data_IF_713480361699
#
_entry.id   IF_713480361699
#
_cell.length_a   1.000
_cell.length_b   1.000
_cell.length_c   1.000
_cell.angle_alpha   90.00
_cell.angle_beta   90.00
_cell.angle_gamma   90.00
#
_symmetry.space_group_name_H-M   'P 1'
#
loop_
_entity.id
_entity.type
_entity.pdbx_description
1 polymer ?
#
# COMPACT_ATOMS: atom_id res chain seq x y z
N UNK A 1 16.57 -16.24 9.48
CA UNK A 1 15.17 -15.61 8.91
C UNK A 1 14.65 -14.62 8.48
N UNK A 2 14.48 -14.33 7.00
CA UNK A 2 13.94 -12.30 7.25
C UNK A 2 13.31 -11.94 7.96
N UNK A 3 13.29 -10.88 8.64
CA UNK A 3 12.27 -10.20 9.09
C UNK A 3 11.66 -9.19 8.47
N UNK A 4 10.25 -8.98 8.16
CA UNK A 4 9.47 -8.32 7.79
C UNK A 4 8.32 -7.33 8.35
N UNK A 5 8.62 -6.40 8.61
CA UNK A 5 8.05 -5.49 9.16
C UNK A 5 6.80 -4.90 8.37
N UNK A 6 5.43 -5.20 8.41
CA UNK A 6 4.39 -4.90 8.19
C UNK A 6 3.68 -3.72 8.91
N UNK A 7 3.76 -2.51 8.37
CA UNK A 7 2.93 -1.45 9.01
C UNK A 7 1.32 -1.34 8.44
N UNK A 8 0.54 -2.42 9.53
CA UNK A 8 -0.72 -2.85 9.07
C UNK A 8 -2.03 -1.68 9.59
N UNK A 9 -2.09 -1.01 8.33
CA UNK A 9 -3.12 0.02 8.36
C UNK A 9 -4.34 -0.25 8.05
N UNK A 10 -4.91 -1.47 7.16
CA UNK A 10 -6.13 -2.30 7.37
C UNK A 10 -6.44 -2.79 8.63
N UNK A 11 -5.91 -2.81 9.70
CA UNK A 11 -6.52 -3.10 10.65
C UNK A 11 -8.13 -3.21 11.44
N UNK A 12 -8.43 -2.29 10.70
CA UNK A 12 -9.58 -2.16 10.83
C UNK A 12 -10.92 -2.46 10.08
N UNK A 13 -10.20 -2.78 8.96
CA UNK A 13 -11.01 -3.54 8.11
C UNK A 13 -10.44 -5.41 7.72
N UNK A 14 -10.83 -6.02 9.20
CA UNK A 14 -10.14 -7.08 9.54
C UNK A 14 -9.95 -8.04 8.52
N UNK A 15 -11.31 -8.60 8.00
CA UNK A 15 -11.22 -9.46 6.44
C UNK A 15 -10.40 -9.16 5.59
N UNK A 16 -10.66 -7.84 5.17
CA UNK A 16 -9.84 -7.15 3.95
C UNK A 16 -7.81 -7.20 4.12
N UNK A 17 -7.71 -7.03 5.33
CA UNK A 17 -6.53 -6.89 5.66
C UNK A 17 -5.99 -8.04 6.14
N UNK A 18 -6.52 -8.97 6.34
CA UNK A 18 -5.87 -10.64 6.68
C UNK A 18 -5.77 -11.07 5.47
N UNK A 19 -6.83 -10.55 4.17
CA UNK A 19 -6.40 -11.43 2.87
C UNK A 19 -5.59 -10.61 2.19
N UNK A 20 -5.63 -9.67 2.09
CA UNK A 20 -4.83 -8.37 1.94
C UNK A 20 -2.75 -8.54 2.15
N UNK A 21 -2.60 -8.61 3.44
CA UNK A 21 -1.76 -8.54 4.14
C UNK A 21 -1.00 -10.13 3.96
N UNK A 22 -2.09 -11.34 4.16
CA UNK A 22 -1.49 -12.30 3.67
C UNK A 22 -1.14 -12.43 2.16
N UNK A 23 -1.43 -11.88 1.18
CA UNK A 23 -1.11 -12.09 -0.27
C UNK A 23 0.28 -11.39 -0.15
N UNK A 24 0.29 -10.10 0.41
CA UNK A 24 1.66 -9.51 0.21
C UNK A 24 2.88 -10.43 1.05
N UNK A 25 2.37 -11.31 2.21
CA UNK A 25 3.71 -12.21 2.51
C UNK A 25 3.43 -12.96 1.39
N UNK A 26 2.87 -13.70 1.26
CA UNK A 26 2.73 -14.65 0.01
C UNK A 26 3.94 -14.97 -0.59
N UNK A 27 4.31 -13.39 -1.24
CA UNK A 27 5.68 -12.83 -2.22
C UNK A 27 7.23 -13.36 -1.06
N UNK A 28 7.23 -13.10 -0.11
CA UNK A 28 8.21 -13.31 0.74
C UNK A 28 8.79 -15.05 1.14
N UNK A 29 9.58 -16.06 1.02
CA UNK A 29 9.97 -16.93 1.35
C UNK A 29 10.16 -16.94 2.74
N UNK A 30 8.89 -17.85 3.23
CA UNK A 30 8.91 -17.66 5.00
C UNK A 30 9.75 -17.01 6.27
N UNK A 31 8.88 -15.57 5.76
CA UNK A 31 9.28 -14.48 6.75
C UNK A 31 8.69 -14.63 7.96
N UNK A 32 9.39 -14.08 9.31
CA UNK A 32 9.15 -14.01 10.26
C UNK A 32 8.11 -12.66 10.28
N UNK A 33 6.96 -12.13 10.61
CA UNK A 33 6.54 -11.10 10.04
C UNK A 33 5.86 -10.82 11.46
N UNK A 34 6.08 -9.30 11.70
CA UNK A 34 5.87 -8.54 12.61
C UNK A 34 4.64 -7.16 11.61
N UNK A 35 3.66 -7.05 12.96
CA UNK A 35 2.41 -6.37 12.90
C UNK A 35 2.64 -5.23 13.70
N UNK A 36 2.58 -3.75 13.00
CA UNK A 36 2.54 -2.95 13.35
C UNK A 36 1.31 -1.70 13.25
N UNK A 37 0.05 -1.55 14.06
CA UNK A 37 -0.83 -0.77 13.74
C UNK A 37 -1.22 0.06 14.40
N UNK A 38 0.01 1.40 14.00
CA UNK A 38 -0.41 2.82 15.47
C UNK A 38 -1.44 3.49 15.33
N UNK A 39 -2.58 3.21 14.08
CA UNK A 39 -3.57 4.35 13.95
C UNK A 39 -4.82 3.34 14.69
N UNK A 40 -4.53 2.39 15.77
CA UNK A 40 -5.73 1.85 16.54
C UNK A 40 -5.36 1.30 17.55
N UNK A 41 -6.11 0.71 18.40
CA UNK A 41 -5.66 0.34 19.21
C UNK A 41 -6.49 -1.29 19.52
N UNK A 42 -7.67 -1.42 18.20
CA UNK A 42 -8.01 -3.30 18.04
C UNK A 42 -6.91 -3.50 16.92
N UNK A 43 -6.31 -4.24 18.06
CA UNK A 43 -5.18 -4.85 16.84
C UNK A 43 -4.99 -6.38 16.59
N UNK A 44 -4.54 -6.86 15.42
CA UNK A 44 -5.00 -8.30 15.49
C UNK A 44 -3.49 -8.61 14.48
N UNK A 45 -3.57 -9.94 14.99
CA UNK A 45 -2.25 -10.46 14.29
C UNK A 45 -2.58 -11.62 13.10
N UNK A 46 -3.92 -11.87 13.36
CA UNK A 46 -4.22 -12.49 11.58
C UNK A 46 -4.31 -14.02 11.77
N UNK A 47 -3.59 -14.56 12.98
CA UNK A 47 -2.85 -15.85 12.68
C UNK A 47 -1.56 -16.09 11.72
N UNK A 48 -0.65 -15.34 11.60
CA UNK A 48 0.61 -15.29 10.80
C UNK A 48 1.61 -14.24 10.93
N UNK A 49 0.70 -13.25 12.11
CA UNK A 49 1.86 -12.54 12.18
C UNK A 49 1.87 -12.48 13.85
N UNK A 50 3.14 -11.67 14.52
CA UNK A 50 3.45 -10.98 15.76
C UNK A 50 2.96 -9.39 16.20
N UNK A 51 1.76 -9.35 16.55
CA UNK A 51 1.59 -7.80 17.10
C UNK A 51 2.90 -7.26 17.61
N UNK A 52 3.58 -5.75 17.31
CA UNK A 52 3.89 -5.46 17.91
C UNK A 52 3.69 -3.53 18.12
N UNK A 53 3.66 -3.32 19.41
CA UNK A 53 3.76 -1.73 19.96
C UNK A 53 3.98 -0.63 19.33
N UNK A 54 5.52 -0.92 18.57
CA UNK A 54 6.58 0.40 18.06
C UNK A 54 7.19 -0.75 16.68
N UNK A 55 8.07 -0.07 15.55
CA UNK A 55 8.91 -0.49 14.98
C UNK A 55 9.64 -1.52 16.01
N UNK A 56 10.12 -2.46 14.75
CA UNK A 56 11.22 -3.74 15.48
C UNK A 56 12.16 -3.21 14.06
N UNK A 57 13.38 -3.71 14.32
CA UNK A 57 14.40 -4.03 13.41
C UNK A 57 14.16 -4.84 12.63
N UNK A 58 13.75 -4.56 11.48
CA UNK A 58 13.26 -5.57 10.41
C UNK A 58 14.31 -5.36 9.23
N UNK A 59 14.09 -6.42 8.36
CA UNK A 59 15.42 -6.92 7.14
C UNK A 59 14.38 -5.83 5.64
N UNK A 60 12.86 -5.58 6.01
CA UNK A 60 12.04 -5.35 4.71
C UNK A 60 10.70 -4.88 5.63
N UNK A 61 10.31 -3.15 5.11
CA UNK A 61 9.39 -2.82 5.56
C UNK A 61 8.16 -2.59 4.29
N UNK A 62 6.73 -2.85 4.34
CA UNK A 62 5.22 -2.66 3.91
C UNK A 62 4.76 -1.67 4.54
N UNK A 63 4.57 -0.97 4.12
CA UNK A 63 3.26 0.11 4.18
C UNK A 63 2.10 0.03 3.88
N UNK A 64 1.03 -0.69 4.49
CA UNK A 64 -0.26 -0.76 3.36
C UNK A 64 -1.08 0.18 3.60
N UNK A 65 -2.18 0.36 2.45
CA UNK A 65 -3.37 1.28 2.28
C UNK A 65 -3.93 1.09 4.16
N UNK A 66 -4.76 2.20 4.11
CA UNK A 66 -5.54 2.36 5.21
C UNK A 66 -7.04 3.15 5.36
N UNK A 67 -7.60 2.94 5.99
CA UNK A 67 -8.98 3.92 5.55
C UNK A 67 -8.58 5.52 6.54
N UNK A 68 -7.97 5.48 7.14
CA UNK A 68 -7.32 6.44 7.24
C UNK A 68 -6.80 7.96 6.19
N UNK A 69 -6.32 9.20 6.25
CA UNK A 69 -5.84 9.79 4.98
C UNK A 69 -4.81 10.62 5.14
N UNK A 70 -3.82 10.70 4.48
CA UNK A 70 -2.72 11.66 5.08
C UNK A 70 -2.89 13.13 4.59
N UNK A 71 -3.74 13.53 4.20
CA UNK A 71 -4.16 14.67 3.98
C UNK A 71 -4.98 15.11 5.41
N UNK A 72 -5.59 14.14 5.98
CA UNK A 72 -6.12 14.47 7.45
C UNK A 72 -5.08 14.24 8.33
N UNK A 73 -3.72 14.41 8.90
CA UNK A 73 -2.66 13.97 9.60
C UNK A 73 -2.66 14.07 10.64
N UNK A 74 -2.61 13.01 11.56
CA UNK A 74 -2.53 12.80 12.89
C UNK A 74 -1.66 12.19 13.58
N UNK A 75 -1.41 11.98 15.29
CA UNK A 75 -0.50 12.41 15.71
C UNK A 75 0.42 10.65 15.57
N UNK A 76 -0.31 9.84 15.53
CA UNK A 76 0.67 8.33 15.06
C UNK A 76 0.81 8.82 13.82
N UNK A 77 1.10 9.56 12.50
CA UNK A 77 1.58 9.22 11.35
C UNK A 77 2.94 9.86 11.37
N UNK A 78 3.51 10.65 12.67
CA UNK A 78 4.72 11.02 12.90
C UNK A 78 5.46 9.92 12.64
N UNK A 79 5.06 9.22 13.73
CA UNK A 79 5.57 7.95 14.27
C UNK A 79 6.11 7.12 13.05
N UNK A 80 4.99 6.88 12.01
CA UNK A 80 5.48 6.39 10.75
C UNK A 80 5.86 7.27 9.15
N UNK A 81 6.14 8.47 10.13
CA UNK A 81 7.32 8.99 9.17
C UNK A 81 8.19 9.55 9.54
N UNK A 82 8.75 8.87 11.19
CA UNK A 82 10.36 8.58 11.52
C UNK A 82 10.37 7.45 10.73
N UNK A 83 9.45 6.61 10.74
CA UNK A 83 9.81 5.16 10.64
C UNK A 83 10.61 5.26 9.58
N UNK A 84 9.80 6.05 8.39
CA UNK A 84 10.30 6.23 6.81
C UNK A 84 11.99 6.79 6.89
N UNK A 85 11.87 7.92 7.67
CA UNK A 85 13.23 8.34 7.33
C UNK A 85 14.30 8.41 7.80
N UNK A 86 14.41 7.33 8.71
CA UNK A 86 15.17 6.40 9.48
C UNK A 86 15.83 5.13 9.28
N UNK A 87 15.12 4.19 8.51
CA UNK A 87 15.45 3.22 7.73
C UNK A 87 16.09 3.07 6.21
N UNK A 88 17.00 1.98 6.37
CA UNK A 88 17.55 2.04 5.21
C UNK A 88 17.38 0.73 4.78
N UNK A 89 16.74 -0.28 5.24
CA UNK A 89 16.11 -1.29 4.56
C UNK A 89 14.94 -1.03 3.65
N UNK A 90 14.96 -2.05 2.65
CA UNK A 90 13.84 -2.18 1.32
C UNK A 90 12.92 -1.83 1.98
N UNK A 91 12.01 -0.96 1.57
CA UNK A 91 10.81 -0.33 1.82
C UNK A 91 9.68 -0.33 0.47
N UNK A 92 8.20 -1.06 0.98
CA UNK A 92 7.44 -0.25 -0.19
C UNK A 92 6.04 0.21 0.59
N UNK A 93 4.94 0.47 -0.31
CA UNK A 93 3.75 1.97 0.00
C UNK A 93 3.18 1.29 -0.80
N UNK A 94 1.76 0.60 -0.25
CA UNK A 94 0.72 0.82 -1.20
C UNK A 94 -0.51 1.81 -0.29
N UNK A 95 -0.76 2.48 -1.63
CA UNK A 95 -2.25 3.35 -1.54
C UNK A 95 -1.55 4.60 -0.50
N UNK A 96 -2.32 4.51 0.43
CA UNK A 96 -1.41 4.98 2.07
C UNK A 96 -0.42 5.36 2.28
N UNK A 97 -0.08 3.84 2.20
CA UNK A 97 1.29 4.22 1.93
C UNK A 97 2.73 4.91 1.37
N UNK A 98 2.01 4.79 0.05
CA UNK A 98 2.78 5.32 -1.17
C UNK A 98 2.20 7.09 -0.88
N UNK A 99 1.50 6.82 -0.42
CA UNK A 99 1.40 9.04 -0.02
C UNK A 99 1.88 9.20 1.44
N UNK A 100 1.63 8.29 2.72
CA UNK A 100 2.91 8.88 3.57
C UNK A 100 4.11 8.47 3.30
N UNK A 101 4.87 8.20 2.14
CA UNK A 101 6.17 7.73 2.29
C UNK A 101 6.80 9.19 1.36
N UNK A 102 5.48 9.69 0.45
CA UNK A 102 5.49 10.93 -0.38
C UNK A 102 6.01 11.99 0.64
N UNK A 103 4.69 12.19 1.62
CA UNK A 103 4.80 13.23 2.44
C UNK A 103 6.08 13.31 3.34
N UNK A 104 6.38 12.33 3.80
CA UNK A 104 7.56 11.86 4.92
C UNK A 104 8.87 12.67 4.39
N UNK A 105 9.04 12.24 2.83
CA UNK A 105 10.11 12.56 2.29
C UNK A 105 10.27 13.52 1.26
N UNK A 106 9.27 15.05 2.36
CA UNK A 106 9.57 16.36 1.40
C UNK A 106 8.22 16.60 0.12
N UNK A 107 7.45 15.43 -0.28
CA UNK A 107 6.19 15.74 -0.98
C UNK A 107 4.80 16.52 -0.36
N UNK A 108 4.37 16.21 -1.31
CA UNK A 108 2.93 16.78 -1.07
C UNK A 108 1.44 15.91 -0.79
N UNK A 109 0.63 15.70 -0.15
CA UNK A 109 -0.75 15.00 -0.30
C UNK A 109 -2.08 15.70 -0.04
N UNK A 110 -2.78 15.62 -1.13
CA UNK A 110 -4.15 16.81 -1.25
C UNK A 110 -5.37 15.79 -1.50
N UNK A 111 -6.73 16.29 -0.30
CA UNK A 111 -7.67 15.29 -0.36
C UNK A 111 -8.39 16.03 -1.93
N UNK A 112 -8.43 15.22 -3.06
CA UNK A 112 -9.48 15.72 -4.37
C UNK A 112 -10.80 15.92 -3.84
N UNK A 113 -11.84 16.12 -4.61
CA UNK A 113 -13.15 16.51 -4.23
C UNK A 113 -13.77 14.88 -4.66
N UNK A 114 -13.35 13.99 -5.59
CA UNK A 114 -14.16 12.93 -5.77
C UNK A 114 -13.44 11.65 -5.57
N UNK A 115 -14.22 10.75 -4.82
CA UNK A 115 -13.13 9.24 -4.52
C UNK A 115 -12.49 8.23 -6.21
N UNK A 116 -11.83 8.24 -6.32
CA UNK A 116 -11.67 6.94 -7.12
C UNK A 116 -11.44 5.98 -7.21
N UNK A 117 -12.35 5.09 -7.96
CA UNK A 117 -12.58 3.58 -7.45
C UNK A 117 -12.45 3.01 -8.67
N UNK A 118 -11.92 2.63 -9.36
CA UNK A 118 -12.07 2.24 -10.60
C UNK A 118 -10.95 1.09 -11.22
N UNK A 119 -10.84 0.49 -11.82
CA UNK A 119 -9.62 -0.12 -12.89
C UNK A 119 -9.68 0.45 -14.51
N UNK A 120 -8.24 1.18 -13.78
CA UNK A 120 -7.32 1.76 -15.26
C UNK A 120 -5.82 2.05 -15.75
N UNK A 121 -5.75 1.94 -16.55
CA UNK A 121 -4.55 2.01 -17.55
C UNK A 121 -4.01 2.78 -16.27
N UNK A 122 -2.36 2.36 -16.37
CA UNK A 122 -1.30 2.51 -15.95
C UNK A 122 -0.40 2.96 -16.76
N UNK A 123 0.60 4.02 -16.85
CA UNK A 123 1.80 4.03 -18.20
C UNK A 123 2.73 4.57 -17.91
N UNK A 124 3.69 3.77 -17.75
CA UNK A 124 5.18 3.60 -16.94
C UNK A 124 5.94 4.09 -17.63
N UNK A 125 7.43 5.11 -16.95
CA UNK A 125 8.01 5.60 -18.28
C UNK A 125 8.64 4.78 -18.95
N UNK A 126 8.63 3.79 -18.56
CA UNK A 126 9.68 2.76 -19.24
C UNK A 126 8.94 2.28 -20.38
N UNK A 127 7.98 2.59 -21.09
CA UNK A 127 6.55 2.24 -21.56
C UNK A 127 5.97 1.27 -21.95
N UNK A 128 5.81 0.52 -20.39
CA UNK A 128 4.79 -0.16 -19.87
C UNK A 128 3.22 0.53 -20.01
N UNK A 129 1.88 -0.29 -20.06
CA UNK A 129 0.94 0.00 -19.70
C UNK A 129 0.33 -1.51 -19.22
N UNK A 130 -0.01 -0.88 -17.89
CA UNK A 130 -0.66 -1.91 -17.13
C UNK A 130 -2.01 -1.86 -16.55
N UNK A 131 -2.98 -2.77 -16.43
CA UNK A 131 -4.04 -2.20 -15.71
C UNK A 131 -4.17 -2.81 -14.27
N UNK A 132 -4.57 -1.19 -13.33
CA UNK A 132 -4.53 -1.61 -12.17
C UNK A 132 -5.83 -1.12 -11.11
N UNK A 133 -5.62 -1.41 -10.13
CA UNK A 133 -7.08 -1.52 -9.07
C UNK A 133 -6.84 -0.30 -7.92
N UNK A 134 -7.66 0.77 -8.32
CA UNK A 134 -7.70 2.07 -7.60
C UNK A 134 -8.58 1.97 -6.66
N UNK A 135 -8.52 2.53 -5.53
CA UNK A 135 -9.71 3.18 -4.62
C UNK A 135 -8.98 4.03 -3.51
N UNK A 136 -8.62 5.34 -3.67
CA UNK A 136 -8.26 6.22 -3.19
C UNK A 136 -9.18 7.95 -3.24
N UNK A 137 -9.20 9.11 -2.63
CA UNK A 137 -9.71 10.20 -2.40
C UNK A 137 -8.64 11.22 -2.30
N UNK A 138 -7.10 10.85 -1.68
CA UNK A 138 -5.97 11.33 -1.68
C UNK A 138 -4.85 11.06 -2.76
N UNK A 139 -4.32 12.26 -2.79
CA UNK A 139 -3.31 12.19 -4.35
C UNK A 139 -2.08 12.97 -3.61
N UNK A 140 -0.98 12.19 -3.96
CA UNK A 140 0.55 12.44 -3.91
C UNK A 140 0.61 13.41 -5.11
N UNK A 141 0.57 15.07 -4.43
CA UNK A 141 0.78 16.40 -6.41
C UNK A 141 1.93 16.52 -6.18
N UNK A 142 2.73 16.34 -5.06
CA UNK A 142 4.50 16.22 -5.53
C UNK A 142 5.15 15.48 -4.52
N UNK A 143 5.91 14.60 -5.00
CA UNK A 143 6.47 13.35 -4.63
C UNK A 143 7.73 13.33 -3.53
N UNK A 144 8.33 14.79 -3.45
CA UNK A 144 9.02 15.21 -3.07
C UNK A 144 10.70 14.09 -3.47
N UNK A 145 11.82 13.76 -2.17
CA UNK A 145 12.56 13.17 -2.64
C UNK A 145 12.12 11.84 -3.61
N UNK A 146 11.17 11.72 -4.18
CA UNK A 146 10.71 10.37 -5.02
C UNK A 146 10.07 11.23 -6.39
N UNK A 147 11.09 9.60 -7.04
CA UNK A 147 10.95 9.96 -8.37
C UNK A 147 10.15 9.44 -8.98
N UNK A 148 9.29 10.09 -9.90
CA UNK A 148 7.63 9.67 -10.34
C UNK A 148 8.23 8.72 -11.74
N UNK A 149 7.57 7.55 -11.36
CA UNK A 149 7.63 6.34 -12.62
C UNK A 149 6.82 5.90 -13.36
N UNK A 150 5.30 6.41 -13.30
CA UNK A 150 4.44 6.13 -13.62
C UNK A 150 3.16 6.87 -13.23
N UNK A 151 2.33 6.82 -14.31
CA UNK A 151 0.73 8.10 -14.24
C UNK A 151 -0.33 7.53 -15.05
N UNK A 152 -1.35 8.10 -14.33
CA UNK A 152 -2.87 7.35 -15.17
C UNK A 152 -3.78 9.15 -15.43
N UNK A 153 -4.47 8.76 -15.98
CA UNK A 153 -5.49 9.46 -16.63
C UNK A 153 -6.09 10.35 -15.75
N UNK A 154 -6.58 9.98 -14.84
CA UNK A 154 -6.64 10.61 -13.49
C UNK A 154 -5.41 11.09 -12.16
N UNK A 155 -4.88 10.27 -12.26
CA UNK A 155 -3.67 10.83 -10.99
C UNK A 155 -2.21 10.70 -12.22
N UNK A 156 -1.76 11.91 -11.52
CA UNK A 156 -0.59 11.93 -12.43
C UNK A 156 0.32 11.49 -11.56
N UNK A 157 0.78 10.97 -9.94
CA UNK A 157 1.39 10.33 -9.59
C UNK A 157 1.35 8.75 -9.38
N UNK A 158 1.30 8.02 -9.98
CA UNK A 158 0.89 6.71 -9.62
C UNK A 158 2.04 5.88 -9.21
N UNK A 159 3.05 6.00 -9.19
CA UNK A 159 3.82 5.25 -8.64
C UNK A 159 5.55 6.23 -8.87
N UNK A 160 6.31 5.81 -7.81
CA UNK A 160 7.65 6.26 -7.21
C UNK A 160 8.07 5.24 -6.90
N UNK A 161 9.69 5.39 -7.42
CA UNK A 161 10.61 5.40 -6.54
C UNK A 161 11.88 6.31 -6.12
N UNK A 162 12.81 5.53 -5.15
CA UNK A 162 13.81 6.66 -4.22
C UNK A 162 14.72 6.16 -5.56
N UNK A 163 15.77 7.23 -5.80
CA UNK A 163 16.70 7.54 -6.39
C UNK A 163 18.14 6.61 -6.00
N UNK A 164 18.30 6.66 -4.50
CA UNK A 164 19.18 6.16 -3.89
C UNK A 164 18.67 4.90 -2.89
N UNK A 165 17.73 4.90 -2.31
CA UNK A 165 17.45 4.14 -1.32
C UNK A 165 16.17 3.19 -2.05
N UNK A 166 16.54 1.88 -1.71
CA UNK A 166 15.45 0.64 -2.13
C UNK A 166 13.75 0.79 -1.86
N UNK A 167 13.44 1.79 -2.24
CA UNK A 167 12.05 2.29 -1.78
C UNK A 167 11.06 2.50 -3.15
N UNK A 168 9.70 1.61 -3.68
CA UNK A 168 9.04 1.66 -4.59
C UNK A 168 7.61 1.76 -4.03
N UNK A 169 6.90 2.88 -4.49
CA UNK A 169 5.56 3.05 -4.13
C UNK A 169 4.50 3.06 -5.32
N UNK A 170 3.46 2.84 -5.13
CA UNK A 170 2.42 2.74 -6.02
C UNK A 170 0.95 3.07 -5.09
N UNK A 171 0.21 3.92 -5.87
CA UNK A 171 -1.48 4.77 -5.64
C UNK A 171 -2.12 3.39 -5.88
N UNK A 172 -2.48 2.08 -6.28
CA UNK A 172 -2.95 0.86 -6.43
C UNK A 172 -2.53 0.34 -5.44
N UNK A 173 -3.65 -0.72 -5.65
CA UNK A 173 -3.55 -1.92 -4.88
C UNK A 173 -3.43 -3.18 -5.72
N UNK A 174 -2.11 -3.60 -6.13
CA UNK A 174 -1.86 -4.55 -6.03
C UNK A 174 -2.07 -5.91 -5.63
N UNK A 175 -2.18 -6.13 -4.40
CA UNK A 175 -2.52 -7.13 -3.43
C UNK A 175 -4.06 -7.08 -3.33
N UNK A 176 -5.13 -6.31 -4.13
CA UNK A 176 -5.98 -6.89 -4.28
C UNK A 176 -6.85 -7.58 -5.61
N UNK A 177 -6.18 -9.15 -5.22
CA UNK A 177 -6.52 -9.92 -6.40
C UNK A 177 -7.65 -10.34 -6.27
N UNK A 178 -7.87 -10.86 -7.55
CA UNK A 178 -9.65 -11.82 -7.23
C UNK A 178 -10.11 -12.36 -6.27
N UNK A 179 -9.11 -13.15 -5.78
CA UNK A 179 -9.25 -14.11 -4.79
C UNK A 179 -9.29 -13.33 -3.61
N UNK A 180 -8.50 -12.44 -3.38
CA UNK A 180 -8.44 -11.23 -2.19
C UNK A 180 -10.28 -10.68 -2.34
N UNK A 181 -10.68 -10.59 -3.39
CA UNK A 181 -11.71 -9.25 -3.49
C UNK A 181 -12.93 -10.64 -3.01
N UNK A 182 -12.64 -11.91 -4.14
CA UNK A 182 -13.56 -12.84 -3.78
C UNK A 182 -14.26 -13.45 -2.29
N UNK A 183 -13.03 -13.03 -1.42
CA UNK A 183 -12.83 -13.63 -0.05
C UNK A 183 -13.32 -12.34 0.47
N UNK A 184 -13.34 -11.06 0.62
CA UNK A 184 -14.00 -9.69 1.11
C UNK A 184 -15.47 -10.30 1.22
N UNK A 185 -16.12 -10.09 -0.03
CA UNK A 185 -17.22 -10.85 -0.45
C UNK A 185 -17.89 -11.87 0.58
N UNK A 186 -17.01 -13.00 0.61
CA UNK A 186 -17.88 -14.10 1.35
C UNK A 186 -17.60 -14.19 2.36
N UNK A 187 -16.96 -13.09 2.81
CA UNK A 187 -16.75 -12.72 4.80
C UNK A 187 -18.15 -11.63 5.29
N UNK A 188 -18.43 -10.75 4.01
CA UNK A 188 -19.43 -9.93 4.02
C UNK A 188 -18.46 -8.32 4.61
N UNK A 189 -16.95 -8.52 4.54
CA UNK A 189 -16.45 -7.15 4.41
C UNK A 189 -16.37 -6.35 3.15
N UNK A 190 -16.92 -6.66 2.10
CA UNK A 190 -17.37 -5.65 0.68
C UNK A 190 -18.48 -6.50 0.33
N UNK A 191 -19.29 -5.51 -0.36
CA UNK A 191 -20.52 -6.22 -1.37
C UNK A 191 -20.57 -6.29 -2.34
N UNK A 192 -20.65 -7.01 -3.41
CA UNK A 192 -21.37 -8.04 -5.11
C UNK A 192 -21.07 -5.99 -5.04
N UNK A 193 -22.17 -5.32 -4.88
CA UNK A 193 -22.37 -4.39 -5.39
C UNK A 193 -20.89 -3.53 -5.56
N UNK A 194 -20.62 -3.10 -4.05
CA UNK A 194 -19.18 -2.52 -3.79
C UNK A 194 -18.42 -3.00 -5.01
N UNK A 195 -18.02 -4.39 -5.52
CA UNK A 195 -16.83 -4.97 -6.09
C UNK A 195 -17.19 -4.60 -7.46
N UNK A 196 -18.94 -4.55 -8.07
CA UNK A 196 -18.72 -3.98 -8.94
C UNK A 196 -18.56 -3.03 -10.13
N UNK A 197 -17.74 -2.10 -9.33
CA UNK A 197 -16.97 -0.73 -10.04
C UNK A 197 -15.74 -1.33 -10.18
N UNK A 198 -15.11 -2.46 -9.88
CA UNK A 198 -13.82 -2.92 -10.46
C UNK A 198 -14.34 -3.97 -11.75
N UNK A 199 -13.24 -3.54 -13.04
CA UNK A 199 -13.26 -4.51 -14.44
C UNK A 199 -12.45 -5.84 -13.71
N UNK A 200 -12.67 -6.55 -13.27
CA UNK A 200 -12.03 -7.73 -12.97
C UNK A 200 -11.81 -8.80 -14.28
N UNK A 201 -11.91 -8.88 -14.89
CA UNK A 201 -12.26 -9.04 -16.66
C UNK A 201 -10.79 -8.36 -16.93
N UNK A 202 -10.27 -7.50 -16.81
CA UNK A 202 -8.99 -7.02 -17.12
C UNK A 202 -7.80 -7.50 -16.38
N UNK A 203 -6.53 -8.10 -16.92
CA UNK A 203 -5.40 -8.48 -16.37
C UNK A 203 -4.63 -7.57 -15.50
N UNK A 204 -4.86 -7.73 -14.19
CA UNK A 204 -4.26 -6.70 -13.17
C UNK A 204 -2.81 -6.63 -13.04
N UNK A 205 -1.88 -5.97 -13.38
CA UNK A 205 -0.51 -6.26 -12.35
C UNK A 205 -0.47 -6.84 -11.10
N UNK A 206 0.41 -8.19 -10.93
CA UNK A 206 0.65 -8.20 -9.61
C UNK A 206 1.52 -7.59 -8.82
N UNK A 207 1.90 -8.15 -7.47
CA UNK A 207 2.27 -7.46 -6.47
C UNK A 207 3.90 -7.68 -6.69
N UNK A 208 4.12 -8.60 -7.03
CA UNK A 208 5.61 -8.77 -7.48
C UNK A 208 5.96 -8.07 -8.70
N UNK A 209 5.10 -7.36 -9.94
CA UNK A 209 5.89 -6.79 -10.47
C UNK A 209 5.30 -5.59 -10.85
N UNK A 210 4.80 -5.13 -9.43
CA UNK A 210 4.79 -3.85 -9.40
C UNK A 210 5.84 -2.86 -8.48
N UNK A 211 6.08 -3.93 -7.42
CA UNK A 211 7.16 -3.35 -6.10
C UNK A 211 8.17 -4.36 -5.78
N UNK A 212 8.23 -5.43 -6.65
CA UNK A 212 9.24 -6.56 -5.77
C UNK A 212 10.15 -6.70 -6.74
N UNK A 213 10.02 -6.64 -8.27
CA UNK A 213 10.77 -7.60 -9.38
C UNK A 213 12.11 -6.16 -8.96
N UNK A 214 12.47 -4.88 -9.16
CA UNK A 214 13.15 -3.82 -8.43
C UNK A 214 13.77 -4.29 -7.46
N UNK A 215 13.71 -4.78 -6.59
CA UNK A 215 14.90 -5.45 -4.90
C UNK A 215 16.03 -6.49 -5.20
#
# INVERSE_FOLDING_TARGET
KMKLLVVDLLAERKAFGKEGVREIISHFKDPVVYLWSPHTTDRVDYGFGQVVDKPVDADFVVITGSRRNVSQWEDWMDDVADLIREVEVPMIGICFGHQIIAASLGGKVIRAENQSQMVAPVYYKDGREINALFTHQDHVIDSGELEVIAKSEHCAIVACKHPTRNIRTVQYHPEATSEVIAKAIKVGDMTEKEAEVFDMSKQLISLKDALLSFL
#
